data_IF_256305308848
#
_entry.id   IF_256305308848
#
_cell.length_a   1.000
_cell.length_b   1.000
_cell.length_c   1.000
_cell.angle_alpha   90.00
_cell.angle_beta   90.00
_cell.angle_gamma   90.00
#
_symmetry.space_group_name_H-M   'P 1'
#
loop_
_entity.id
_entity.type
_entity.pdbx_description
1 polymer ?
#
# COMPACT_ATOMS: atom_id res chain seq x y z
N UNK A 1 1.87 -27.69 11.06
CA UNK A 1 1.20 -26.07 11.27
C UNK A 1 2.25 -25.33 11.84
N UNK A 2 2.37 -24.36 10.86
CA UNK A 2 3.90 -23.50 11.36
C UNK A 2 3.55 -22.28 13.08
N UNK A 3 3.97 -22.88 13.64
CA UNK A 3 4.03 -22.20 15.33
C UNK A 3 4.21 -20.33 15.31
N UNK A 4 3.20 -19.94 16.00
CA UNK A 4 3.21 -18.22 15.63
C UNK A 4 4.89 -17.61 16.98
N UNK A 5 5.19 -18.63 17.22
CA UNK A 5 6.96 -18.37 17.90
C UNK A 5 7.92 -18.36 16.74
N UNK A 6 7.54 -19.81 15.73
CA UNK A 6 8.76 -19.43 14.54
C UNK A 6 9.40 -18.06 14.06
N UNK A 7 10.62 -17.71 13.85
CA UNK A 7 11.80 -16.66 13.70
C UNK A 7 11.26 -16.52 12.34
N UNK A 8 12.54 -15.46 12.08
CA UNK A 8 12.36 -14.74 10.66
C UNK A 8 13.09 -15.81 9.79
N UNK A 9 14.35 -16.30 10.66
CA UNK A 9 15.16 -16.98 9.80
C UNK A 9 14.85 -18.32 9.48
N UNK A 10 13.48 -19.29 10.07
CA UNK A 10 12.65 -20.17 9.81
C UNK A 10 11.70 -20.17 8.78
N UNK A 11 11.72 -18.57 8.40
CA UNK A 11 10.04 -18.58 7.49
C UNK A 11 10.92 -18.23 6.16
N UNK A 12 12.15 -17.78 6.41
CA UNK A 12 12.86 -17.38 5.15
C UNK A 12 13.15 -18.79 3.93
N UNK A 13 13.81 -19.65 5.17
CA UNK A 13 13.98 -20.93 4.67
C UNK A 13 12.56 -21.73 3.45
N UNK A 14 11.82 -21.36 4.30
CA UNK A 14 10.59 -21.72 3.79
C UNK A 14 9.54 -21.04 2.44
N UNK A 15 10.53 -20.17 2.69
CA UNK A 15 10.05 -18.73 1.80
C UNK A 15 10.57 -18.79 0.62
N UNK A 16 12.06 -19.15 0.43
CA UNK A 16 12.81 -19.33 -0.57
C UNK A 16 12.53 -20.89 -1.65
N UNK A 17 12.07 -21.68 -0.51
CA UNK A 17 11.71 -23.17 -0.75
C UNK A 17 10.43 -22.95 -1.44
N UNK A 18 9.15 -22.51 -1.20
CA UNK A 18 8.42 -22.27 -2.18
C UNK A 18 8.61 -21.64 -3.61
N UNK A 19 9.40 -20.47 -2.92
CA UNK A 19 9.58 -19.07 -4.69
C UNK A 19 10.20 -20.54 -5.69
N UNK A 20 11.20 -21.03 -5.13
CA UNK A 20 11.96 -21.99 -5.70
C UNK A 20 11.18 -23.23 -6.75
N UNK A 21 10.61 -23.88 -5.64
CA UNK A 21 9.21 -24.80 -6.05
C UNK A 21 8.40 -23.98 -7.09
N UNK A 22 7.82 -23.34 -6.94
CA UNK A 22 7.15 -22.66 -7.95
C UNK A 22 7.62 -22.24 -9.38
N UNK A 23 8.72 -21.69 -9.76
CA UNK A 23 9.53 -21.06 -10.76
C UNK A 23 9.93 -22.50 -11.43
N UNK A 24 10.53 -23.65 -10.67
CA UNK A 24 10.42 -24.94 -11.10
C UNK A 24 9.70 -25.97 -11.91
N UNK A 25 8.26 -25.62 -11.48
CA UNK A 25 6.95 -25.84 -11.92
C UNK A 25 6.25 -25.00 -13.44
N UNK A 26 7.19 -24.04 -13.90
CA UNK A 26 7.05 -22.89 -14.91
C UNK A 26 6.01 -21.38 -13.98
N UNK A 27 5.48 -21.40 -12.75
CA UNK A 27 4.75 -20.42 -12.08
C UNK A 27 5.78 -19.70 -11.82
N UNK A 28 5.30 -18.13 -13.05
CA UNK A 28 6.06 -16.93 -13.29
C UNK A 28 5.98 -15.82 -11.80
N UNK A 29 6.71 -16.16 -10.75
CA UNK A 29 6.33 -15.27 -9.62
C UNK A 29 6.45 -14.01 -9.76
N UNK A 30 5.80 -13.13 -9.57
CA UNK A 30 5.34 -11.52 -9.85
C UNK A 30 6.24 -10.49 -8.91
N UNK A 31 5.30 -11.21 -7.80
CA UNK A 31 5.40 -10.24 -6.21
C UNK A 31 5.46 -10.57 -5.09
N UNK A 32 5.57 -10.55 -4.26
CA UNK A 32 5.60 -11.17 -2.62
C UNK A 32 5.27 -10.36 -1.92
N UNK A 33 3.61 -10.36 -1.45
CA UNK A 33 3.39 -9.52 -0.08
C UNK A 33 3.22 -9.87 0.93
N UNK A 34 3.21 -8.59 1.95
CA UNK A 34 3.21 -9.11 3.34
C UNK A 34 2.07 -7.68 4.14
N UNK A 35 1.27 -8.58 4.91
CA UNK A 35 0.34 -7.79 5.56
C UNK A 35 0.81 -6.47 6.49
N UNK A 36 2.03 -6.25 6.90
CA UNK A 36 2.71 -4.95 7.76
C UNK A 36 3.34 -5.31 9.14
N UNK A 37 3.23 -6.76 9.29
CA UNK A 37 3.55 -7.39 10.27
C UNK A 37 5.46 -6.95 10.40
N UNK A 38 6.10 -6.46 11.62
CA UNK A 38 7.42 -6.21 11.47
C UNK A 38 7.93 -7.70 11.28
N UNK A 39 7.58 -8.85 11.63
CA UNK A 39 8.13 -10.33 11.60
C UNK A 39 8.50 -10.70 9.81
N UNK A 40 7.38 -10.22 9.28
CA UNK A 40 7.09 -10.38 7.85
C UNK A 40 7.48 -9.39 6.67
N UNK A 41 8.11 -7.94 7.44
CA UNK A 41 9.03 -7.42 6.99
C UNK A 41 10.10 -7.95 6.52
N UNK A 42 10.42 -8.58 7.69
CA UNK A 42 11.75 -8.40 7.79
C UNK A 42 11.82 -10.20 6.75
N UNK A 43 11.10 -10.94 6.63
CA UNK A 43 10.98 -12.21 5.82
C UNK A 43 11.41 -11.58 4.41
N UNK A 44 10.41 -10.17 3.63
CA UNK A 44 10.56 -9.58 3.08
C UNK A 44 12.41 -8.79 2.48
N UNK A 45 12.60 -8.73 3.71
CA UNK A 45 14.45 -8.13 3.43
C UNK A 45 15.27 -8.93 3.95
N UNK A 46 15.22 -10.02 4.37
CA UNK A 46 16.20 -11.57 4.12
C UNK A 46 16.02 -11.80 2.91
N UNK A 47 14.56 -11.92 2.04
CA UNK A 47 14.38 -12.33 0.91
C UNK A 47 15.37 -11.75 -0.49
N UNK A 48 15.21 -10.15 0.24
CA UNK A 48 15.91 -9.47 -0.69
C UNK A 48 17.45 -9.43 -0.41
N UNK A 49 17.80 -9.69 0.60
CA UNK A 49 19.33 -9.92 0.64
C UNK A 49 19.55 -11.06 0.42
N UNK A 50 19.28 -12.39 0.28
CA UNK A 50 19.83 -13.26 -0.19
C UNK A 50 19.39 -13.58 -1.45
N UNK A 51 18.98 -12.84 -2.61
CA UNK A 51 18.82 -13.33 -3.91
C UNK A 51 20.22 -13.24 -4.49
N UNK A 52 19.71 -13.82 -5.70
CA UNK A 52 21.55 -13.98 -6.37
C UNK A 52 21.88 -12.80 -7.14
N UNK A 53 20.53 -12.06 -7.83
CA UNK A 53 21.20 -10.85 -8.30
C UNK A 53 19.72 -10.03 -8.51
N UNK A 54 20.18 -9.16 -8.94
CA UNK A 54 19.20 -7.72 -8.84
C UNK A 54 19.15 -6.74 -10.10
N UNK A 55 18.20 -6.17 -10.60
CA UNK A 55 17.88 -5.13 -11.12
C UNK A 55 17.41 -3.74 -10.90
N UNK A 56 18.45 -2.67 -11.13
CA UNK A 56 18.29 -1.23 -10.72
C UNK A 56 17.79 -0.77 -11.74
N UNK A 57 16.48 0.11 -11.50
CA UNK A 57 15.81 1.11 -11.93
C UNK A 57 16.43 2.48 -11.22
N UNK A 58 17.05 3.23 -11.90
CA UNK A 58 17.64 4.45 -11.60
C UNK A 58 16.57 5.65 -11.87
N UNK A 59 15.99 6.37 -11.09
CA UNK A 59 15.15 7.56 -10.89
C UNK A 59 16.47 8.81 -10.76
N UNK A 60 16.80 9.51 -11.69
CA UNK A 60 17.65 10.78 -11.41
C UNK A 60 16.98 11.41 -10.34
N UNK A 61 17.77 12.18 -9.61
CA UNK A 61 17.07 13.66 -8.38
C UNK A 61 16.79 14.58 -9.52
N UNK A 62 15.11 15.04 -9.57
CA UNK A 62 15.38 16.09 -10.42
C UNK A 62 15.58 17.55 -10.33
N UNK A 63 16.08 17.83 -9.14
CA UNK A 63 16.83 19.08 -8.58
C UNK A 63 18.40 18.97 -9.05
N UNK A 64 18.95 17.66 -9.15
CA UNK A 64 20.22 17.32 -9.12
C UNK A 64 20.49 16.13 -9.92
N UNK A 65 20.21 16.08 -11.25
CA UNK A 65 19.80 15.20 -12.38
C UNK A 65 21.27 14.37 -12.73
N UNK A 66 22.19 15.33 -12.62
CA UNK A 66 23.87 14.85 -12.92
C UNK A 66 24.51 14.10 -11.82
N UNK A 67 23.57 14.38 -10.70
CA UNK A 67 24.68 13.68 -9.40
C UNK A 67 23.65 12.11 -8.97
N UNK A 68 24.45 11.40 -9.50
CA UNK A 68 24.43 9.85 -9.63
C UNK A 68 24.23 9.00 -7.93
N UNK A 69 24.45 9.95 -6.75
CA UNK A 69 24.33 9.61 -5.56
C UNK A 69 23.08 10.17 -4.60
N UNK A 70 22.58 11.14 -5.59
CA UNK A 70 20.97 11.23 -5.23
C UNK A 70 20.25 10.60 -5.70
N UNK A 71 20.39 9.71 -6.84
CA UNK A 71 19.55 8.91 -7.30
C UNK A 71 18.46 8.34 -6.61
N UNK A 72 17.32 7.90 -6.96
CA UNK A 72 16.76 6.82 -6.08
C UNK A 72 17.04 5.42 -6.91
N UNK A 73 17.64 4.20 -5.93
CA UNK A 73 17.45 3.28 -6.66
C UNK A 73 16.82 2.18 -6.22
N UNK A 74 15.36 2.05 -7.57
CA UNK A 74 14.29 1.17 -7.31
C UNK A 74 14.97 -0.70 -7.14
N UNK A 75 14.93 -1.10 -6.27
CA UNK A 75 15.79 -2.81 -6.90
C UNK A 75 14.99 -3.78 -6.96
N UNK A 76 15.37 -4.31 -7.81
CA UNK A 76 13.67 -5.63 -8.11
C UNK A 76 14.55 -6.85 -7.78
N UNK A 77 14.53 -7.74 -7.37
CA UNK A 77 15.35 -8.86 -6.95
C UNK A 77 14.96 -10.23 -8.21
N UNK A 78 16.10 -10.63 -8.01
CA UNK A 78 15.46 -11.67 -9.15
C UNK A 78 16.32 -13.04 -8.80
N UNK A 79 15.46 -13.96 -8.95
CA UNK A 79 15.10 -15.34 -8.38
C UNK A 79 15.39 -17.19 -9.14
N UNK A 80 15.63 -17.90 -9.07
CA UNK A 80 15.84 -18.90 -10.07
C UNK A 80 16.39 -18.78 -11.27
N UNK A 81 16.49 -20.09 -11.74
CA UNK A 81 17.36 -19.93 -13.24
C UNK A 81 17.38 -18.94 -14.07
N UNK A 82 16.21 -18.61 -14.43
CA UNK A 82 15.64 -17.54 -15.25
C UNK A 82 15.43 -16.45 -14.80
N UNK A 83 16.24 -16.06 -13.80
CA UNK A 83 16.56 -14.57 -13.08
C UNK A 83 15.33 -13.86 -13.04
N UNK A 84 13.96 -14.68 -12.69
CA UNK A 84 12.38 -13.88 -12.64
C UNK A 84 12.39 -12.96 -11.83
N UNK A 85 11.69 -12.04 -12.29
CA UNK A 85 11.61 -10.64 -11.45
C UNK A 85 11.02 -10.70 -10.40
N UNK A 86 11.12 -9.98 -9.26
CA UNK A 86 9.87 -10.51 -8.14
C UNK A 86 10.02 -9.02 -7.57
N UNK A 87 9.00 -8.49 -7.28
CA UNK A 87 8.46 -7.24 -6.39
C UNK A 87 8.77 -7.55 -4.89
N UNK A 88 8.85 -6.62 -4.38
CA UNK A 88 8.80 -6.44 -2.76
C UNK A 88 7.57 -6.01 -1.66
N UNK A 89 6.28 -5.97 -1.90
CA UNK A 89 5.31 -5.17 -1.43
C UNK A 89 4.75 -5.76 0.12
N UNK A 90 4.09 -4.48 0.26
CA UNK A 90 3.32 -4.36 1.34
C UNK A 90 1.94 -3.96 1.09
N UNK A 91 0.76 -4.74 2.17
CA UNK A 91 -0.46 -4.63 1.68
C UNK A 91 -1.30 -3.11 2.33
N UNK A 92 -1.56 -2.27 0.65
CA UNK A 92 -1.92 -1.32 0.52
C UNK A 92 -2.92 -0.68 1.55
N UNK A 93 -4.14 -1.79 2.41
CA UNK A 93 -4.89 -2.06 3.22
C UNK A 93 -4.31 -1.89 4.66
N UNK A 94 -3.38 -2.72 4.94
CA UNK A 94 -2.16 -2.32 5.84
C UNK A 94 -1.95 -1.16 6.37
N UNK A 95 -1.38 -1.00 5.40
CA UNK A 95 -0.72 0.81 5.26
C UNK A 95 -1.72 1.81 5.65
N UNK A 96 -2.76 1.70 5.00
CA UNK A 96 -4.00 3.06 5.15
C UNK A 96 -4.49 2.88 7.29
N UNK A 97 -4.21 1.57 7.19
CA UNK A 97 -4.64 1.68 8.90
C UNK A 97 -3.38 2.24 9.25
N UNK A 98 -2.42 1.85 8.90
CA UNK A 98 -1.55 2.43 9.31
C UNK A 98 -1.13 4.06 9.76
N UNK A 99 -1.30 4.24 8.65
CA UNK A 99 -1.18 6.01 8.26
C UNK A 99 -2.02 6.71 9.31
N UNK A 100 -3.73 5.71 9.39
CA UNK A 100 -4.77 6.70 10.16
C UNK A 100 -3.84 6.52 11.22
N UNK A 101 -3.48 5.15 11.92
CA UNK A 101 -3.20 5.27 13.34
C UNK A 101 -2.34 5.83 13.65
N UNK A 102 -1.12 6.81 13.39
CA UNK A 102 -0.16 7.46 12.99
C UNK A 102 -0.61 8.95 14.02
N UNK A 103 -1.97 8.84 13.19
CA UNK A 103 -2.33 10.57 13.51
C UNK A 103 -3.30 10.26 14.85
N UNK A 104 -3.98 8.96 14.77
CA UNK A 104 -4.69 8.98 16.22
C UNK A 104 -4.26 8.71 17.10
N UNK A 105 -3.15 7.88 17.45
CA UNK A 105 -2.79 7.51 18.36
C UNK A 105 -1.96 8.59 19.78
N UNK A 106 -2.18 10.14 19.43
CA UNK A 106 -2.00 10.56 20.94
C UNK A 106 -0.67 10.38 21.03
N UNK A 107 0.42 9.76 20.94
CA UNK A 107 1.83 9.46 20.90
C UNK A 107 2.76 10.21 19.73
N UNK A 108 1.81 10.79 18.77
CA UNK A 108 2.71 11.86 18.21
C UNK A 108 2.06 12.86 17.49
N UNK A 109 2.66 14.11 17.58
CA UNK A 109 2.02 15.13 16.53
C UNK A 109 2.83 15.41 15.25
N UNK A 110 2.34 14.88 14.31
CA UNK A 110 2.57 14.55 12.75
C UNK A 110 2.71 16.69 12.95
N UNK A 111 4.09 17.19 12.72
CA UNK A 111 4.22 18.45 12.45
C UNK A 111 4.69 18.51 10.50
N UNK A 112 4.10 19.61 9.87
CA UNK A 112 4.22 19.60 8.85
C UNK A 112 4.56 21.51 8.43
N UNK A 113 5.82 21.79 8.54
CA UNK A 113 5.82 22.91 8.74
C UNK A 113 5.43 23.66 9.93
N UNK A 114 4.82 24.51 9.30
CA UNK A 114 3.86 25.91 10.26
C UNK A 114 2.38 25.41 11.00
N UNK A 115 2.14 24.23 10.57
CA UNK A 115 0.77 23.24 10.71
C UNK A 115 1.26 21.60 11.27
N UNK A 116 -0.16 20.97 11.94
CA UNK A 116 -0.08 19.84 12.37
C UNK A 116 -1.37 19.41 11.78
N UNK A 117 -0.73 17.86 11.59
CA UNK A 117 -1.91 16.83 11.68
C UNK A 117 -2.35 16.07 12.87
N UNK A 118 -3.43 16.38 13.24
CA UNK A 118 -3.38 15.48 14.69
C UNK A 118 -4.97 14.95 14.90
N UNK A 119 -4.94 14.18 15.99
CA UNK A 119 -6.82 13.52 15.91
C UNK A 119 -7.42 14.84 15.99
N UNK A 120 -7.16 15.24 17.06
CA UNK A 120 -8.54 16.59 17.22
C UNK A 120 -9.65 16.78 16.20
N UNK A 121 -8.51 17.44 14.79
CA UNK A 121 -8.95 17.57 13.33
C UNK A 121 -10.40 16.48 12.95
N UNK A 122 -9.69 15.24 13.14
CA UNK A 122 -10.63 14.45 12.71
C UNK A 122 -12.03 14.31 14.13
N UNK A 123 -11.63 14.46 14.99
CA UNK A 123 -12.75 14.69 16.12
C UNK A 123 -13.62 15.83 15.60
N UNK A 124 -13.05 17.08 15.67
CA UNK A 124 -13.71 18.04 14.85
C UNK A 124 -15.06 18.45 13.86
N UNK A 125 -14.41 17.16 12.54
CA UNK A 125 -15.27 16.98 11.81
C UNK A 125 -16.66 16.18 11.98
N UNK A 126 -16.31 14.83 12.82
CA UNK A 126 -17.56 14.28 13.69
C UNK A 126 -18.46 15.20 14.46
N UNK A 127 -17.73 16.03 15.22
CA UNK A 127 -18.87 17.03 15.64
C UNK A 127 -19.18 18.09 15.08
N UNK A 128 -19.08 18.26 13.67
CA UNK A 128 -19.81 19.16 12.63
C UNK A 128 -20.76 18.47 12.28
N UNK A 129 -21.28 17.51 12.66
CA UNK A 129 -21.95 16.20 11.79
C UNK A 129 -21.34 15.97 9.96
N UNK A 130 -20.07 16.16 10.10
CA UNK A 130 -19.16 15.74 8.87
C UNK A 130 -19.78 14.46 9.08
N UNK A 131 -18.60 13.47 7.49
CA UNK A 131 -18.65 12.59 6.56
C UNK A 131 -18.17 11.25 7.87
N UNK A 132 -17.60 11.75 8.88
CA UNK A 132 -16.81 10.56 9.90
C UNK A 132 -18.24 10.16 10.85
N UNK A 133 -18.21 9.00 11.36
CA UNK A 133 -19.15 8.27 12.59
C UNK A 133 -18.40 8.22 13.80
N UNK A 134 -19.69 8.38 14.87
CA UNK A 134 -18.63 8.08 16.39
C UNK A 134 -17.52 6.89 15.97
N UNK A 135 -17.98 5.83 15.26
CA UNK A 135 -17.12 4.61 15.58
C UNK A 135 -15.56 4.95 14.60
N UNK A 136 -15.54 5.73 14.41
CA UNK A 136 -14.61 6.21 13.62
C UNK A 136 -13.30 7.17 13.90
N UNK A 137 -14.08 7.80 15.23
CA UNK A 137 -13.13 8.73 15.87
C UNK A 137 -13.30 8.31 17.18
N UNK A 138 -14.28 7.81 17.99
CA UNK A 138 -14.38 7.06 19.10
C UNK A 138 -14.21 5.58 19.70
N UNK A 139 -13.16 5.49 20.33
CA UNK A 139 -13.32 4.14 20.81
C UNK A 139 -13.25 3.53 19.25
N UNK A 140 -12.00 4.04 18.45
CA UNK A 140 -11.74 3.46 17.10
C UNK A 140 -11.29 1.68 17.21
N UNK A 141 -11.98 1.07 16.82
CA UNK A 141 -11.06 -0.22 16.10
C UNK A 141 -9.89 -0.44 14.89
N UNK A 142 -8.82 -0.24 15.76
CA UNK A 142 -7.34 -0.40 14.84
C UNK A 142 -7.90 -0.90 13.88
N UNK A 143 -8.48 -2.59 13.71
CA UNK A 143 -8.05 -3.03 13.15
C UNK A 143 -9.06 -2.95 11.39
N UNK A 144 -10.36 -2.10 11.99
CA UNK A 144 -11.00 -1.52 10.87
C UNK A 144 -10.71 -0.69 9.75
N UNK A 145 -10.92 -1.78 8.62
CA UNK A 145 -10.22 -1.15 7.12
C UNK A 145 -11.36 0.04 6.58
N UNK A 146 -12.76 -0.41 7.17
CA UNK A 146 -13.96 0.70 6.61
C UNK A 146 -13.69 2.33 7.38
N UNK A 147 -13.38 2.10 8.70
CA UNK A 147 -12.84 3.75 9.26
C UNK A 147 -11.71 4.12 8.62
N UNK A 148 -10.52 2.97 8.44
CA UNK A 148 -9.58 3.52 7.52
C UNK A 148 -9.61 4.37 6.24
N UNK A 149 -10.64 3.79 5.53
CA UNK A 149 -11.33 4.26 4.21
C UNK A 149 -12.15 5.34 4.49
N UNK A 150 -12.98 6.10 5.61
CA UNK A 150 -13.86 6.92 6.11
C UNK A 150 -13.14 7.82 6.11
N UNK A 151 -12.10 7.98 7.12
CA UNK A 151 -10.41 8.51 7.36
C UNK A 151 -10.20 9.34 6.14
N UNK A 152 -9.40 8.62 5.21
CA UNK A 152 -8.99 8.84 3.76
C UNK A 152 -10.59 9.44 2.46
N UNK A 153 -11.14 9.13 3.08
CA UNK A 153 -12.34 9.58 1.82
C UNK A 153 -11.90 10.81 1.34
N UNK A 154 -12.71 10.64 0.08
CA UNK A 154 -13.14 12.06 -0.69
C UNK A 154 -13.63 13.28 0.26
N UNK A 155 -14.93 12.57 0.89
CA UNK A 155 -15.82 13.11 1.51
C UNK A 155 -15.43 14.03 2.86
N UNK A 156 -14.43 12.97 3.44
CA UNK A 156 -13.71 13.90 4.50
C UNK A 156 -12.94 14.68 4.54
N UNK A 157 -11.98 14.61 3.16
CA UNK A 157 -11.43 15.48 2.49
C UNK A 157 -12.09 17.02 2.48
N UNK A 158 -12.93 16.79 1.68
CA UNK A 158 -13.82 17.85 0.80
C UNK A 158 -14.64 18.88 2.55
N UNK A 159 -14.97 17.81 3.28
CA UNK A 159 -15.35 18.63 4.29
C UNK A 159 -14.47 19.35 5.47
N UNK A 160 -13.07 19.03 5.45
CA UNK A 160 -11.76 19.35 5.80
C UNK A 160 -11.47 21.14 5.01
N UNK A 161 -11.65 20.59 3.57
CA UNK A 161 -11.16 21.76 3.01
C UNK A 161 -11.97 22.92 3.20
N UNK A 162 -14.02 23.12 3.13
CA UNK A 162 -14.51 23.59 2.94
C UNK A 162 -15.01 24.28 4.33
N UNK A 163 -14.47 23.74 5.91
CA UNK A 163 -14.59 23.92 6.87
C UNK A 163 -13.53 24.63 7.76
N UNK A 164 -12.58 24.18 7.44
CA UNK A 164 -11.15 23.87 7.68
C UNK A 164 -9.91 24.42 7.38
N UNK A 165 -9.83 24.95 5.93
CA UNK A 165 -9.15 25.66 5.44
C UNK A 165 -7.65 25.68 6.24
N UNK A 166 -7.32 26.60 7.07
CA UNK A 166 -6.58 26.38 8.08
C UNK A 166 -5.96 25.24 8.86
N UNK A 167 -6.49 24.09 8.56
CA UNK A 167 -5.76 22.43 8.59
C UNK A 167 -5.31 22.07 7.66
N UNK A 168 -4.52 22.70 6.94
CA UNK A 168 -3.67 22.57 6.11
C UNK A 168 -2.83 21.53 6.35
N UNK A 169 -1.95 20.98 7.03
CA UNK A 169 -1.32 19.99 7.85
C UNK A 169 -1.78 18.38 7.27
N UNK A 170 -3.25 18.66 8.09
CA UNK A 170 -4.34 17.77 7.99
C UNK A 170 -4.61 17.30 6.08
N UNK A 171 -4.91 18.54 5.92
CA UNK A 171 -5.75 18.72 4.65
C UNK A 171 -4.43 17.46 3.54
N UNK A 172 -3.21 18.36 3.48
CA UNK A 172 -2.00 17.75 2.85
C UNK A 172 -1.56 16.30 2.98
N UNK A 173 -1.63 15.91 4.17
CA UNK A 173 -1.16 14.28 5.01
C UNK A 173 -2.12 13.38 4.26
N UNK A 174 -3.49 14.28 4.42
CA UNK A 174 -4.85 13.01 3.62
C UNK A 174 -4.35 12.56 1.85
N UNK A 175 -4.09 14.20 1.30
CA UNK A 175 -3.89 13.92 0.11
C UNK A 175 -2.68 13.33 -0.68
N UNK A 176 -1.46 13.57 0.47
CA UNK A 176 -0.78 12.85 -0.24
C UNK A 176 -0.04 11.34 -0.16
N UNK A 177 -0.40 11.18 1.57
CA UNK A 177 -0.54 9.76 2.18
C UNK A 177 -1.49 8.77 2.06
N UNK A 178 -2.49 9.73 2.04
CA UNK A 178 -4.11 8.55 1.68
C UNK A 178 -4.03 8.31 0.15
N UNK A 179 -3.52 9.18 -0.53
CA UNK A 179 -3.79 8.65 -2.07
C UNK A 179 -2.69 7.82 -2.46
N UNK A 180 -1.51 7.50 -1.34
CA UNK A 180 -0.68 6.03 -2.14
C UNK A 180 -1.29 4.82 -1.65
N UNK A 181 -2.01 4.08 -1.10
CA UNK A 181 -2.99 3.34 -0.81
C UNK A 181 -3.62 3.28 -2.13
N UNK A 182 -4.40 4.43 -2.50
CA UNK A 182 -5.72 4.52 -3.67
C UNK A 182 -4.57 4.17 -4.66
N UNK A 183 -3.21 4.49 -4.68
CA UNK A 183 -2.42 4.13 -6.18
C UNK A 183 -2.35 2.55 -6.40
N UNK A 184 -2.78 1.83 -5.12
CA UNK A 184 -2.74 0.33 -5.27
C UNK A 184 -4.74 0.25 -5.83
N UNK A 185 -5.75 0.15 -5.81
CA UNK A 185 -6.77 0.17 -4.83
C UNK A 185 -7.95 0.58 -5.93
N UNK A 186 -7.61 1.92 -6.13
CA UNK A 186 -8.59 2.93 -7.39
C UNK A 186 -8.00 2.66 -8.71
N UNK A 187 -9.37 1.90 -9.55
CA UNK A 187 -9.35 0.91 -10.59
C UNK A 187 -9.08 2.32 -12.10
N UNK A 188 -9.19 3.34 -11.79
CA UNK A 188 -9.88 4.62 -12.74
C UNK A 188 -8.41 5.08 -12.83
N UNK A 189 -7.21 5.27 -12.24
CA UNK A 189 -6.18 5.75 -12.31
C UNK A 189 -4.98 4.45 -13.60
N UNK A 190 -4.45 5.65 -14.48
CA UNK A 190 -3.09 4.88 -15.30
C UNK A 190 -2.44 4.85 -14.48
N UNK A 191 -1.43 3.50 -15.45
CA UNK A 191 0.00 3.20 -14.61
C UNK A 191 0.87 4.60 -14.40
N UNK A 192 0.64 5.57 -15.30
CA UNK A 192 1.36 6.84 -14.60
C UNK A 192 1.22 7.72 -13.84
N UNK A 193 -0.27 7.60 -13.78
CA UNK A 193 -0.57 8.34 -12.45
C UNK A 193 -0.41 7.85 -11.27
N UNK A 194 -0.33 6.62 -11.03
CA UNK A 194 0.19 5.83 -10.29
C UNK A 194 1.50 6.39 -9.32
N UNK A 195 2.15 5.97 -10.57
CA UNK A 195 3.53 6.01 -10.39
C UNK A 195 3.69 7.60 -9.84
N UNK A 196 3.35 8.20 -10.62
CA UNK A 196 2.94 10.08 -10.06
C UNK A 196 2.97 10.37 -8.48
N UNK A 197 1.69 9.79 -8.11
CA UNK A 197 1.46 9.44 -6.75
C UNK A 197 2.86 8.87 -5.97
N UNK A 198 2.91 7.79 -6.14
CA UNK A 198 3.63 6.94 -5.59
C UNK A 198 5.21 7.59 -5.35
N UNK A 199 5.64 8.66 -6.24
CA UNK A 199 6.93 9.50 -6.58
C UNK A 199 6.30 10.75 -5.59
N UNK A 200 5.13 11.21 -5.50
CA UNK A 200 4.94 12.49 -4.71
C UNK A 200 4.66 11.92 -3.31
N UNK A 201 3.99 10.63 -2.81
CA UNK A 201 4.64 10.37 -1.26
C UNK A 201 6.30 10.13 -0.80
N UNK A 202 6.59 9.80 -1.63
CA UNK A 202 8.26 9.36 -1.62
C UNK A 202 9.18 10.61 -1.27
N UNK A 203 8.58 11.79 -2.28
CA UNK A 203 9.30 13.03 -2.23
C UNK A 203 8.73 13.31 -1.25
N UNK A 204 7.91 13.63 -0.46
CA UNK A 204 7.16 14.39 0.46
C UNK A 204 7.74 13.36 1.66
N UNK A 205 7.64 12.12 2.28
CA UNK A 205 8.64 11.55 2.99
C UNK A 205 10.31 12.06 3.39
N UNK A 206 11.26 12.34 2.35
CA UNK A 206 12.06 12.52 2.09
C UNK A 206 12.42 14.04 2.83
N UNK A 207 11.71 14.72 2.54
CA UNK A 207 11.48 16.00 2.39
C UNK A 207 11.04 16.42 4.01
N UNK A 208 9.98 15.93 4.40
CA UNK A 208 9.34 15.53 5.62
C UNK A 208 10.49 15.28 6.56
N UNK A 209 11.25 14.25 6.56
CA UNK A 209 12.66 13.38 7.22
C UNK A 209 13.37 15.01 7.38
N UNK A 210 13.75 15.54 5.93
CA UNK A 210 14.67 16.72 6.24
C UNK A 210 14.56 17.67 7.30
N UNK A 211 12.91 18.32 7.25
CA UNK A 211 12.44 19.22 7.64
C UNK A 211 12.81 18.98 8.93
N UNK A 212 12.43 17.47 9.94
CA UNK A 212 12.31 17.54 11.24
C UNK A 212 13.60 17.42 12.11
N UNK A 213 14.47 16.84 11.19
CA UNK A 213 16.04 16.66 11.68
C UNK A 213 16.46 18.14 11.80
N UNK A 214 16.12 19.03 10.38
CA UNK A 214 16.79 20.51 10.52
C UNK A 214 16.21 21.30 11.84
N UNK A 215 14.67 21.42 11.91
CA UNK A 215 14.57 21.68 12.88
C UNK A 215 14.62 20.99 14.46
N UNK A 216 15.10 20.55 14.18
CA UNK A 216 15.66 19.93 15.24
C UNK A 216 14.24 18.94 16.49
N UNK A 217 13.36 19.11 15.35
CA UNK A 217 12.24 17.47 16.42
C UNK A 217 12.72 16.63 16.71
N UNK A 218 11.53 15.69 17.64
CA UNK A 218 11.65 14.48 18.02
C UNK A 218 11.75 13.92 16.80
N UNK A 219 11.66 12.35 17.03
CA UNK A 219 11.21 11.10 15.83
C UNK A 219 8.96 10.69 16.49
N UNK A 220 8.74 11.88 17.23
CA UNK A 220 7.16 11.96 17.55
C UNK A 220 6.45 12.83 16.56
N UNK A 221 7.20 13.56 15.98
CA UNK A 221 6.88 14.67 15.04
C UNK A 221 6.71 14.34 13.38
N UNK A 222 6.93 13.02 13.55
CA UNK A 222 6.73 11.82 11.90
C UNK A 222 6.19 11.09 12.16
N UNK A 223 5.73 10.35 10.89
CA UNK A 223 5.44 8.73 10.63
C UNK A 223 6.30 7.90 11.50
N UNK A 224 5.76 7.50 12.03
CA UNK A 224 6.48 5.83 13.13
C UNK A 224 7.35 5.16 12.33
N UNK A 225 8.90 4.60 12.75
CA UNK A 225 9.32 3.80 11.88
C UNK A 225 8.71 3.02 10.95
N UNK A 226 7.76 2.06 11.50
CA UNK A 226 6.81 1.37 10.57
C UNK A 226 6.19 1.80 9.65
N UNK A 227 5.56 2.93 9.75
CA UNK A 227 4.63 3.69 8.57
C UNK A 227 5.60 4.06 7.51
N UNK A 228 6.57 4.69 8.23
CA UNK A 228 8.15 4.72 7.53
C UNK A 228 8.31 3.83 5.84
N UNK A 229 8.53 2.56 6.70
CA UNK A 229 8.72 1.49 5.89
C UNK A 229 7.61 1.12 5.34
N UNK A 230 6.46 0.76 5.45
CA UNK A 230 5.76 0.44 4.87
C UNK A 230 5.36 1.69 3.88
N UNK A 231 5.34 2.92 4.08
CA UNK A 231 5.23 3.72 2.72
C UNK A 231 6.20 3.62 1.85
N UNK A 232 7.62 2.96 2.11
CA UNK A 232 8.83 2.96 1.19
C UNK A 232 8.67 1.41 0.50
N UNK A 233 8.24 0.14 0.80
CA UNK A 233 8.17 -0.53 0.58
C UNK A 233 6.11 -0.60 -0.56
N UNK A 234 5.25 0.39 -0.13
CA UNK A 234 4.52 0.63 -0.90
C UNK A 234 5.02 1.48 -2.40
N UNK A 235 6.03 2.45 -2.33
CA UNK A 235 6.12 3.33 -3.29
C UNK A 235 7.25 2.60 -4.32
N UNK A 236 7.94 1.75 -3.63
CA UNK A 236 9.19 0.77 -4.56
C UNK A 236 8.56 -0.12 -5.35
N UNK A 237 7.30 -1.24 -4.44
CA UNK A 237 6.68 -2.38 -4.84
C UNK A 237 5.71 -1.88 -6.03
N UNK A 238 5.23 -0.63 -5.64
CA UNK A 238 4.25 0.01 -6.91
C UNK A 238 5.12 0.19 -8.24
N UNK A 239 6.25 0.89 -8.16
CA UNK A 239 7.20 0.69 -9.30
C UNK A 239 8.03 -0.57 -10.27
N UNK A 240 8.44 -1.42 -9.23
CA UNK A 240 8.78 -2.38 -9.04
C UNK A 240 8.21 -2.88 -9.89
N UNK A 241 6.56 -3.38 -9.78
CA UNK A 241 5.59 -4.12 -10.34
C UNK A 241 5.63 -3.33 -11.83
N UNK A 242 4.84 -2.35 -12.14
CA UNK A 242 5.14 -1.77 -13.44
C UNK A 242 6.18 -1.93 -14.69
N UNK A 243 7.39 -1.88 -14.03
CA UNK A 243 8.91 -2.26 -14.31
C UNK A 243 8.83 -3.92 -14.62
N UNK A 244 8.48 -4.70 -13.84
CA UNK A 244 8.53 -5.82 -14.30
C UNK A 244 7.50 -6.41 -15.27
N UNK A 245 6.36 -6.17 -15.50
CA UNK A 245 5.27 -6.52 -16.15
C UNK A 245 5.69 -5.61 -17.32
N UNK A 246 6.22 -3.96 -17.48
CA UNK A 246 6.63 -3.78 -18.77
C UNK A 246 7.66 -4.48 -19.37
N UNK A 247 8.86 -4.28 -18.91
CA UNK A 247 10.09 -4.78 -19.28
C UNK A 247 10.08 -6.88 -19.35
N UNK A 248 10.16 -7.69 -18.01
CA UNK A 248 10.17 -9.12 -18.08
C UNK A 248 8.87 -9.82 -18.67
N UNK A 249 7.84 -9.33 -18.35
CA UNK A 249 6.47 -9.48 -19.37
C UNK A 249 6.21 -9.05 -20.23
N UNK A 250 6.72 -8.31 -21.34
CA UNK A 250 6.53 -7.36 -22.19
C UNK A 250 5.45 -6.94 -22.36
N UNK A 251 4.50 -6.12 -21.55
CA UNK A 251 3.80 -5.47 -21.44
C UNK A 251 2.22 -6.39 -21.97
N UNK A 252 2.39 -7.89 -22.05
CA UNK A 252 1.98 -8.84 -22.20
C UNK A 252 0.31 -9.01 -21.43
N UNK A 253 0.58 -8.44 -20.23
CA UNK A 253 -0.77 -8.64 -19.30
C UNK A 253 -1.37 -7.48 -18.69
N UNK A 254 -2.70 -7.10 -18.64
CA UNK A 254 -3.10 -6.15 -17.51
C UNK A 254 -2.20 -6.33 -16.48
N UNK A 255 -1.85 -5.05 -15.57
CA UNK A 255 -1.17 -5.08 -13.90
C UNK A 255 -2.52 -4.65 -12.84
N UNK A 256 -3.06 -5.49 -12.30
CA UNK A 256 -3.99 -5.14 -11.68
C UNK A 256 -3.68 -5.28 -10.12
N UNK A 257 -3.41 -3.75 -9.71
CA UNK A 257 -2.68 -3.51 -8.70
C UNK A 257 -3.52 -3.64 -7.23
N UNK A 258 -5.05 -3.37 -7.58
CA UNK A 258 -6.26 -3.79 -6.70
C UNK A 258 -6.24 -5.54 -6.48
N UNK A 259 -5.31 -6.52 -7.18
CA UNK A 259 -5.10 -8.09 -6.67
C UNK A 259 -3.65 -8.37 -6.13
N UNK A 260 -3.31 -7.62 -5.69
CA UNK A 260 -1.54 -7.50 -5.46
C UNK A 260 -1.34 -7.02 -3.66
N UNK A 261 -0.86 -7.94 -3.29
CA UNK A 261 -1.33 -8.03 -1.83
C UNK A 261 -1.67 -8.89 -0.64
N UNK A 262 -2.45 -9.06 -0.16
CA UNK A 262 -2.74 -10.24 0.80
C UNK A 262 -4.20 -10.00 1.47
N UNK A 263 -4.52 -9.41 0.88
CA UNK A 263 -5.93 -9.32 0.90
C UNK A 263 -7.12 -10.85 0.15
N UNK A 264 -6.44 -11.36 -1.21
CA UNK A 264 -6.72 -12.42 -1.43
C UNK A 264 -7.21 -13.53 0.10
N UNK A 265 -5.81 -13.53 0.72
CA UNK A 265 -5.78 -14.22 2.04
C UNK A 265 -6.59 -14.24 2.85
N UNK A 266 -6.89 -12.85 2.71
CA UNK A 266 -8.21 -12.45 4.29
C UNK A 266 -9.46 -12.68 3.82
N UNK A 267 -9.86 -12.84 2.43
CA UNK A 267 -11.35 -13.49 1.75
C UNK A 267 -11.05 -14.88 2.06
N UNK A 268 -10.21 -15.63 1.69
CA UNK A 268 -9.89 -16.99 2.31
C UNK A 268 -10.00 -17.58 3.62
N UNK A 269 -9.67 -16.58 4.45
CA UNK A 269 -9.76 -16.74 5.97
C UNK A 269 -11.57 -16.82 6.23
N UNK A 270 -11.80 -15.47 5.52
CA UNK A 270 -12.94 -14.99 6.22
C UNK A 270 -14.06 -16.23 5.59
N UNK A 271 -14.03 -16.55 4.83
CA UNK A 271 -14.85 -17.91 3.82
C UNK A 271 -14.54 -18.91 4.63
N UNK A 272 -13.40 -19.53 5.36
CA UNK A 272 -13.07 -20.52 6.15
C UNK A 272 -14.04 -20.21 7.43
N UNK A 273 -13.89 -19.32 8.04
CA UNK A 273 -14.81 -18.67 9.17
C UNK A 273 -16.48 -18.73 8.99
N UNK A 274 -16.84 -18.41 7.91
CA UNK A 274 -18.20 -19.08 7.18
C UNK A 274 -18.92 -20.13 7.30
N UNK A 275 -17.40 -21.32 7.12
CA UNK A 275 -17.88 -22.75 7.04
C UNK A 275 -17.49 -23.15 8.24
N UNK A 276 -16.55 -22.95 8.96
CA UNK A 276 -16.56 -23.11 10.74
C UNK A 276 -16.29 -21.96 11.33
N UNK A 277 -16.24 -21.34 12.14
CA UNK A 277 -15.98 -19.89 12.65
C UNK A 277 -15.12 -20.38 13.69
N UNK A 278 -14.66 -21.14 14.50
CA UNK A 278 -13.82 -21.73 15.38
C UNK A 278 -13.04 -22.65 14.98
N UNK A 279 -12.51 -22.51 13.85
CA UNK A 279 -11.67 -24.09 13.37
C UNK A 279 -10.09 -23.87 14.01
N UNK A 280 -9.97 -25.01 13.96
CA UNK A 280 -8.33 -25.78 14.61
C UNK A 280 -7.64 -26.30 13.03
N UNK A 281 -6.16 -26.74 13.53
CA UNK A 281 -5.50 -27.15 12.22
C UNK A 281 -5.76 -28.42 11.28
N UNK A 282 -6.62 -29.48 12.20
CA UNK A 282 -7.26 -30.64 11.35
C UNK A 282 -8.68 -29.89 10.73
N UNK A 283 -8.93 -29.37 11.49
CA UNK A 283 -10.47 -28.41 10.40
C UNK A 283 -10.62 -27.78 9.11
N UNK A 284 -9.15 -27.18 9.20
CA UNK A 284 -8.69 -26.33 7.96
C UNK A 284 -7.95 -27.26 6.99
N UNK A 285 -7.33 -28.85 7.31
CA UNK A 285 -7.22 -29.59 6.27
C UNK A 285 -8.61 -30.17 5.42
N UNK A 286 -9.24 -30.84 6.36
CA UNK A 286 -10.63 -31.04 5.96
C UNK A 286 -11.38 -30.30 5.11
N UNK A 287 -11.16 -28.93 5.39
CA UNK A 287 -11.93 -28.06 4.73
C UNK A 287 -11.72 -27.34 3.63
N UNK A 288 -10.35 -27.79 3.42
CA UNK A 288 -9.80 -27.16 2.08
C UNK A 288 -10.72 -27.58 0.67
N UNK A 289 -10.90 -28.77 0.44
CA UNK A 289 -11.70 -28.84 -0.44
C UNK A 289 -13.17 -28.25 -0.74
N UNK A 290 -13.83 -28.11 0.22
CA UNK A 290 -15.06 -27.07 0.17
C UNK A 290 -14.52 -25.51 0.28
N UNK A 291 -13.84 -25.30 0.72
CA UNK A 291 -12.97 -24.23 0.44
C UNK A 291 -12.59 -23.25 -1.13
N UNK A 292 -11.77 -24.75 -1.87
CA UNK A 292 -11.65 -24.61 -3.34
C UNK A 292 -12.77 -24.71 -3.92
N UNK A 293 -13.98 -24.98 -3.69
CA UNK A 293 -15.43 -25.34 -4.37
C UNK A 293 -15.88 -23.83 -3.73
N UNK A 294 -16.01 -23.29 -2.77
CA UNK A 294 -16.33 -22.00 -1.98
C UNK A 294 -15.65 -20.63 -3.07
N UNK A 295 -14.51 -20.94 -2.78
CA UNK A 295 -13.72 -20.19 -3.55
C UNK A 295 -14.00 -19.42 -4.96
N UNK A 296 -14.09 -20.94 -6.36
CA UNK A 296 -14.22 -21.34 -7.10
C UNK A 296 -15.50 -20.70 -7.38
N UNK A 297 -16.43 -20.65 -6.80
CA UNK A 297 -18.12 -20.07 -6.69
C UNK A 297 -18.08 -18.57 -7.10
N UNK A 298 -17.01 -18.11 -6.01
CA UNK A 298 -17.08 -16.28 -5.92
C UNK A 298 -16.59 -16.27 -7.08
N UNK A 299 -15.28 -16.67 -7.41
CA UNK A 299 -14.62 -15.97 -8.72
C UNK A 299 -15.62 -16.46 -9.98
N UNK A 300 -16.17 -17.30 -10.27
CA UNK A 300 -17.27 -17.73 -11.05
C UNK A 300 -18.58 -17.11 -11.56
N UNK A 301 -19.04 -16.54 -9.75
CA UNK A 301 -20.49 -15.85 -9.37
C UNK A 301 -20.19 -14.39 -9.27
N UNK A 302 -19.87 -13.81 -11.38
CA UNK A 302 -20.07 -12.35 -11.23
C UNK A 302 -21.34 -12.21 -11.45
N UNK A 303 -21.99 -12.19 -10.12
CA UNK A 303 -23.75 -11.45 -9.87
C UNK A 303 -24.25 -11.51 -8.57
N UNK A 304 -23.34 -11.08 -7.26
CA UNK A 304 -24.21 -10.93 -6.40
C UNK A 304 -23.73 -9.12 -5.65
N UNK A 305 -24.50 -8.50 -6.59
CA UNK A 305 -24.58 -6.90 -5.56
C UNK A 305 -25.96 -6.66 -4.87
N UNK A 306 -26.34 -7.79 -4.63
CA UNK A 306 -27.30 -8.06 -3.37
C UNK A 306 -27.49 -8.65 -2.55
N UNK A 307 -27.07 -8.90 -1.45
CA UNK A 307 -26.97 -9.28 0.08
C UNK A 307 -26.09 -9.51 1.06
N UNK A 308 -25.46 -8.00 1.14
CA UNK A 308 -24.55 -8.35 2.61
C UNK A 308 -24.87 -6.78 3.36
N UNK A 309 -26.11 -6.30 3.80
CA UNK A 309 -26.52 -5.59 5.24
C UNK A 309 -26.50 -6.53 5.62
N UNK A 310 -26.00 -6.15 7.08
CA UNK A 310 -26.27 -6.57 8.16
C UNK A 310 -25.05 -7.72 8.99
N UNK A 311 -23.54 -7.87 8.67
CA UNK A 311 -22.59 -8.26 9.24
C UNK A 311 -21.16 -7.78 9.34
N UNK A 312 -20.59 -7.73 11.05
CA UNK A 312 -19.65 -7.05 11.21
C UNK A 312 -17.99 -7.32 10.17
N UNK A 313 -18.01 -7.70 9.18
CA UNK A 313 -17.27 -7.95 8.27
C UNK A 313 -17.48 -7.56 6.24
N UNK A 314 -17.53 -6.74 6.43
CA UNK A 314 -18.22 -6.16 4.91
C UNK A 314 -16.35 -6.25 4.15
N UNK A 315 -16.30 -7.01 3.35
CA UNK A 315 -14.95 -7.16 2.40
C UNK A 315 -15.48 -6.33 1.00
N UNK A 316 -15.82 -5.25 1.28
CA UNK A 316 -16.55 -4.24 -0.19
C UNK A 316 -15.98 -3.44 -0.42
N UNK A 317 -14.91 -3.91 -1.91
CA UNK A 317 -15.77 -3.05 -3.16
C UNK A 317 -14.58 -3.61 -4.35
N UNK A 318 -13.40 -4.31 -3.81
CA UNK A 318 -12.32 -5.02 -5.08
C UNK A 318 -12.61 -6.03 -5.51
N UNK A 319 -12.68 -7.15 -4.77
CA UNK A 319 -12.88 -8.35 -5.79
C UNK A 319 -14.19 -8.55 -5.98
N UNK A 320 -15.48 -7.62 -5.89
CA UNK A 320 -16.75 -8.09 -5.98
C UNK A 320 -17.42 -7.95 -7.31
N UNK A 321 -16.58 -6.27 -7.90
CA UNK A 321 -16.40 -5.38 -9.17
C UNK A 321 -16.23 -6.31 -10.44
N UNK A 322 -16.57 -6.32 -10.93
CA UNK A 322 -16.09 -7.17 -11.94
C UNK A 322 -15.59 -6.43 -12.81
N UNK A 323 -14.07 -7.04 -13.44
CA UNK A 323 -13.42 -6.33 -14.08
C UNK A 323 -13.82 -5.75 -15.39
N UNK A 324 -14.08 -4.49 -15.81
CA UNK A 324 -14.84 -4.70 -17.10
C UNK A 324 -13.57 -4.27 -17.83
N UNK A 325 -13.89 -4.03 -19.76
CA UNK A 325 -12.81 -3.68 -20.12
C UNK A 325 -12.56 -2.37 -20.32
N UNK A 326 -13.67 -1.12 -19.87
CA UNK A 326 -13.33 0.40 -19.35
C UNK A 326 -11.86 0.28 -18.52
N UNK A 327 -12.49 -0.79 -17.21
CA UNK A 327 -11.19 -0.57 -16.12
C UNK A 327 -9.89 -1.26 -16.23
N UNK A 328 -9.67 -2.22 -17.30
CA UNK A 328 -8.88 -2.95 -18.01
C UNK A 328 -7.64 -1.67 -18.96
N UNK A 329 -8.39 -1.06 -19.66
CA UNK A 329 -7.39 -0.33 -20.76
C UNK A 329 -6.35 0.97 -20.25
N UNK A 330 -6.57 1.18 -19.11
CA UNK A 330 -5.56 2.03 -18.19
C UNK A 330 -4.75 1.48 -17.71
N UNK A 331 -4.67 0.08 -17.16
CA UNK A 331 -3.41 -0.74 -16.77
C UNK A 331 -2.98 -1.67 -17.56
N UNK A 332 -3.61 -1.29 -18.91
CA UNK A 332 -2.29 -2.61 -20.08
C UNK A 332 -1.54 -1.59 -20.85
N UNK A 333 -1.63 0.11 -20.50
CA UNK A 333 -0.60 1.22 -21.19
C UNK A 333 0.22 1.44 -20.24
N UNK A 334 1.80 0.86 -20.42
CA UNK A 334 3.23 0.96 -20.02
C UNK A 334 3.55 2.13 -20.13
N UNK A 335 3.89 3.03 -19.09
CA UNK A 335 4.70 4.24 -19.27
C UNK A 335 5.94 3.88 -19.70
N UNK A 336 6.84 4.21 -21.11
CA UNK A 336 8.54 4.40 -21.09
C UNK A 336 9.10 5.04 -20.28
N UNK A 337 10.57 4.64 -19.96
CA UNK A 337 11.38 5.39 -19.24
C UNK A 337 11.26 6.91 -19.30
N UNK A 338 11.02 7.73 -20.15
CA UNK A 338 10.41 8.97 -20.18
C UNK A 338 9.67 9.57 -19.92
N UNK A 339 8.63 8.74 -20.09
CA UNK A 339 7.50 9.22 -19.34
C UNK A 339 7.50 9.10 -17.83
N UNK A 340 8.00 8.20 -16.99
CA UNK A 340 8.38 7.49 -15.28
C UNK A 340 9.39 9.25 -15.18
N UNK A 341 10.38 9.50 -16.07
CA UNK A 341 11.23 10.48 -15.34
C UNK A 341 10.39 12.03 -15.48
N UNK A 342 10.04 12.07 -16.70
CA UNK A 342 8.62 13.48 -16.82
C UNK A 342 7.91 13.07 -15.63
N UNK A 343 6.98 11.87 -14.85
CA UNK A 343 6.14 11.96 -13.51
C UNK A 343 7.18 12.19 -12.59
N UNK A 344 8.34 12.09 -12.23
CA UNK A 344 9.67 12.01 -11.13
C UNK A 344 10.30 13.38 -11.13
N UNK A 345 9.94 14.35 -12.13
CA UNK A 345 9.99 15.61 -12.25
C UNK A 345 9.23 16.51 -12.12
N UNK A 346 7.72 16.09 -12.31
CA UNK A 346 6.48 17.08 -11.84
C UNK A 346 6.30 16.35 -10.32
N UNK A 347 6.27 14.92 -9.88
CA UNK A 347 6.04 14.86 -8.52
C UNK A 347 7.13 15.42 -7.56
N UNK A 348 8.17 15.77 -7.86
CA UNK A 348 9.00 16.55 -7.31
C UNK A 348 8.90 18.08 -7.13
N UNK A 349 8.67 18.56 -8.25
CA UNK A 349 8.07 19.71 -8.10
C UNK A 349 6.94 20.38 -7.29
N UNK A 350 5.61 19.67 -7.67
CA UNK A 350 4.77 19.48 -6.81
C UNK A 350 4.88 19.13 -5.15
N UNK A 351 5.88 18.57 -4.82
CA UNK A 351 6.13 18.13 -3.29
C UNK A 351 6.99 19.31 -2.68
N UNK A 352 7.71 20.11 -3.74
CA UNK A 352 8.43 21.52 -3.43
C UNK A 352 7.51 22.35 -3.58
N UNK A 353 6.38 22.49 -3.91
CA UNK A 353 5.33 23.77 -3.84
C UNK A 353 4.14 23.21 -2.88
N UNK A 354 3.94 22.18 -2.66
CA UNK A 354 3.51 21.32 -0.81
C UNK A 354 4.04 22.42 0.05
N UNK A 355 6.19 22.09 0.59
CA UNK A 355 6.29 22.35 1.36
C UNK A 355 6.76 24.02 2.04
N UNK A 356 6.74 24.62 0.17
CA UNK A 356 6.23 25.69 0.20
C UNK A 356 4.76 26.63 0.94
N UNK A 357 4.55 25.66 0.41
CA UNK A 357 2.79 25.80 0.96
C UNK A 357 2.09 25.69 2.38
N UNK A 358 3.61 24.98 3.22
CA UNK A 358 3.41 24.45 4.56
C UNK A 358 4.41 25.26 5.44
N UNK A 359 4.88 26.40 4.79
CA UNK A 359 5.80 27.85 5.24
C UNK A 359 7.24 27.21 5.54
N UNK A 360 7.95 26.21 4.15
CA UNK A 360 8.87 25.66 4.74
C UNK A 360 10.02 25.97 2.95
N UNK A 361 10.92 26.64 3.28
CA UNK A 361 11.77 27.09 1.87
C UNK A 361 12.65 26.29 1.16
#
# INVERSE_FOLDING_TARGET
PISSKIKADELIDMQVKLVNGLLEHGVRVSSLGADGASKERSVLRHFALSAPAYVDFVLPHPAYPADSTRSTKIRIVCWGKDLQWIALIEDPGHGRKTLRSNVYSGARLLTLGDYIACYSHFLAVYHENGPLNSRDVLKVDKQSDNTAIRVFSSATMKHLIANHSDQLGTIVYLVVLGSLPDAYQNRELTLIERIKIALRAMYFLQYWKDFVRDSGYSSQHILSTQALDICRYLVEGLIQLVIIYRDKFLGKYPLLLWKVGTEGNEHSFALARSLVTDFNALDWQHMVPKLMVRLRELINSVDMAAKARGTAYNPSLHLDAADTRANLAPVCTYPPNAGIFEANNAAHAEVVGIWQALGVD
#
